data_IF_477114305433
#
_entry.id   IF_477114305433
#
_cell.length_a   1.000
_cell.length_b   1.000
_cell.length_c   1.000
_cell.angle_alpha   90.00
_cell.angle_beta   90.00
_cell.angle_gamma   90.00
#
_symmetry.space_group_name_H-M   'P 1'
#
loop_
_entity.id
_entity.type
_entity.pdbx_description
1 polymer ?
#
# COMPACT_ATOMS: atom_id res chain seq x y z
N UNK A 1 -6.75 -1.50 3.72
CA UNK A 1 -6.90 -2.73 3.56
C UNK A 1 -8.86 -3.18 3.33
N UNK A 2 -8.82 -2.79 4.62
CA UNK A 2 -10.78 -2.88 5.08
C UNK A 2 -11.25 -2.21 3.93
N UNK A 3 -10.81 -1.64 3.00
CA UNK A 3 -12.08 -1.36 1.68
C UNK A 3 -12.49 -2.11 1.16
N UNK A 4 -11.51 -3.15 0.97
CA UNK A 4 -11.93 -4.61 -0.12
C UNK A 4 -13.31 -5.08 0.61
N UNK A 5 -14.01 -5.05 1.64
CA UNK A 5 -14.85 -5.47 2.63
C UNK A 5 -15.99 -4.40 2.60
N UNK A 6 -15.76 -3.29 2.06
CA UNK A 6 -17.23 -2.09 1.52
C UNK A 6 -17.60 -2.60 0.32
N UNK A 7 -16.84 -3.56 -0.64
CA UNK A 7 -16.99 -3.60 -2.01
C UNK A 7 -18.29 -5.26 -1.86
N UNK A 8 -17.53 -5.91 -0.93
CA UNK A 8 -18.30 -7.02 -0.64
C UNK A 8 -19.16 -6.66 -0.05
N UNK A 9 -19.83 -6.08 1.02
CA UNK A 9 -21.20 -5.17 1.61
C UNK A 9 -22.22 -4.83 0.78
N UNK A 10 -21.69 -4.37 -0.23
CA UNK A 10 -22.51 -3.83 -1.32
C UNK A 10 -22.65 -4.84 -2.52
N UNK A 11 -22.11 -5.78 -2.68
CA UNK A 11 -22.63 -7.02 -3.10
C UNK A 11 -24.01 -8.13 -2.45
N UNK A 12 -24.00 -7.56 -1.40
CA UNK A 12 -25.06 -7.93 -0.74
C UNK A 12 -26.18 -6.91 -0.30
N UNK A 13 -25.35 -6.00 -0.16
CA UNK A 13 -26.87 -4.34 0.47
C UNK A 13 -26.23 -3.24 -0.61
N UNK A 14 -26.77 -3.38 -1.97
CA UNK A 14 -26.69 -2.69 -2.86
C UNK A 14 -27.32 -1.16 -2.17
N UNK A 15 -28.31 -0.77 -1.45
CA UNK A 15 -28.53 0.16 -0.97
C UNK A 15 -28.84 0.73 0.34
N UNK A 16 -27.63 -0.35 1.09
CA UNK A 16 -27.51 -0.15 2.71
C UNK A 16 -26.79 1.29 3.02
N UNK A 17 -27.46 1.81 4.07
CA UNK A 17 -26.04 3.14 4.97
C UNK A 17 -25.08 2.26 5.18
N UNK A 18 -23.49 2.59 4.86
CA UNK A 18 -22.60 2.50 4.83
C UNK A 18 -21.20 3.12 5.86
N UNK A 19 -21.42 3.42 6.70
CA UNK A 19 -20.41 4.31 7.31
C UNK A 19 -19.07 3.68 7.81
N UNK A 20 -18.00 4.21 7.19
CA UNK A 20 -16.23 3.66 7.38
C UNK A 20 -15.61 4.02 7.90
N UNK A 21 -15.58 3.89 9.35
CA UNK A 21 -14.78 4.61 9.98
C UNK A 21 -13.37 3.64 10.36
N UNK A 22 -12.36 5.44 9.69
CA UNK A 22 -10.86 5.39 9.68
C UNK A 22 -9.86 6.06 9.96
N UNK A 23 -8.77 5.53 9.90
CA UNK A 23 -7.97 6.25 10.92
C UNK A 23 -7.33 7.79 10.14
N UNK A 24 -7.42 8.56 10.90
CA UNK A 24 -7.11 10.18 10.42
C UNK A 24 -6.36 10.30 9.06
N UNK A 25 -5.04 9.76 8.95
CA UNK A 25 -3.83 9.74 8.06
C UNK A 25 -4.45 9.21 6.83
N UNK A 26 -5.22 8.16 6.78
CA UNK A 26 -5.48 7.68 5.75
C UNK A 26 -7.22 8.21 4.99
N UNK A 27 -7.95 8.74 6.13
CA UNK A 27 -9.07 9.38 5.94
C UNK A 27 -9.08 10.36 4.16
N UNK A 28 -8.11 11.28 4.45
CA UNK A 28 -8.21 12.07 3.04
C UNK A 28 -7.79 11.39 1.56
N UNK A 29 -6.93 10.02 1.48
CA UNK A 29 -6.87 8.94 0.24
C UNK A 29 -8.15 8.55 -0.26
N UNK A 30 -9.52 8.35 0.87
CA UNK A 30 -10.86 7.39 0.90
C UNK A 30 -11.59 8.37 1.22
N UNK A 31 -11.82 9.46 1.41
CA UNK A 31 -13.08 9.82 1.88
C UNK A 31 -14.17 10.00 0.78
N UNK A 32 -13.72 9.93 -0.78
CA UNK A 32 -14.99 9.81 -1.73
C UNK A 32 -14.91 8.44 -2.65
N UNK A 33 -14.48 7.43 -1.30
CA UNK A 33 -15.01 6.08 -1.77
C UNK A 33 -16.42 6.05 -2.21
N UNK A 34 -16.87 5.71 -3.53
CA UNK A 34 -18.08 5.36 -3.63
C UNK A 34 -18.86 3.94 -2.84
N UNK A 35 -18.27 3.25 -2.25
CA UNK A 35 -18.91 2.00 -1.92
C UNK A 35 -19.19 2.58 -0.03
N UNK A 36 -18.67 3.41 0.61
CA UNK A 36 -19.23 3.93 1.66
C UNK A 36 -20.28 5.41 1.37
N UNK A 37 -21.37 5.12 2.45
CA UNK A 37 -21.76 6.45 2.54
C UNK A 37 -21.68 7.59 3.35
N UNK A 38 -20.48 7.21 4.15
CA UNK A 38 -19.72 8.01 5.09
C UNK A 38 -18.47 7.35 5.08
N UNK A 39 -17.49 8.23 5.20
CA UNK A 39 -16.09 8.06 5.62
C UNK A 39 -15.70 8.87 6.86
N UNK A 40 -15.39 8.26 7.59
CA UNK A 40 -15.49 8.97 9.59
C UNK A 40 -13.58 8.95 10.39
N UNK A 41 -13.16 9.97 9.80
CA UNK A 41 -11.84 9.92 10.54
C UNK A 41 -11.98 10.06 12.14
N UNK A 42 -11.96 8.79 12.66
CA UNK A 42 -12.19 8.61 14.32
C UNK A 42 -10.47 8.48 14.68
N UNK A 43 -9.79 8.01 14.20
CA UNK A 43 -8.47 7.50 14.94
C UNK A 43 -7.54 8.16 14.93
N UNK A 44 -6.58 8.83 15.62
CA UNK A 44 -4.93 9.27 15.78
C UNK A 44 -3.96 8.50 15.38
N UNK A 45 -2.96 8.82 14.79
CA UNK A 45 -2.06 8.39 13.84
C UNK A 45 -1.49 7.15 14.73
N UNK A 46 -1.55 5.82 14.92
CA UNK A 46 -1.30 4.60 15.26
C UNK A 46 -2.16 3.49 15.48
N UNK A 47 -2.01 2.52 15.93
CA UNK A 47 -2.78 1.42 15.98
C UNK A 47 -3.21 0.84 16.97
N UNK A 48 -3.36 2.32 18.32
CA UNK A 48 -3.96 2.46 19.42
C UNK A 48 -5.07 3.41 19.34
N UNK A 49 -6.23 2.99 19.76
CA UNK A 49 -7.43 4.22 19.86
C UNK A 49 -7.41 4.57 21.73
N UNK A 50 -7.21 5.77 21.61
CA UNK A 50 -7.40 6.41 22.88
C UNK A 50 -8.68 6.44 23.23
N UNK A 51 -8.85 6.17 24.71
CA UNK A 51 -10.16 6.72 25.57
C UNK A 51 -11.23 6.78 25.40
N UNK A 52 -10.97 9.03 24.66
CA UNK A 52 -11.86 9.29 24.58
C UNK A 52 -12.46 8.67 22.79
N UNK A 53 -11.37 8.33 21.80
CA UNK A 53 -12.23 7.66 20.38
C UNK A 53 -12.71 6.92 20.68
N UNK A 54 -12.44 6.44 21.54
CA UNK A 54 -13.55 4.92 21.75
C UNK A 54 -14.52 5.15 22.57
N UNK A 55 -14.52 6.05 23.20
CA UNK A 55 -15.85 6.64 23.81
C UNK A 55 -17.17 7.52 22.88
N UNK A 56 -16.46 7.91 22.04
CA UNK A 56 -17.10 8.74 20.78
C UNK A 56 -17.61 7.89 19.45
N UNK A 57 -16.71 6.60 19.23
CA UNK A 57 -16.85 5.71 18.25
C UNK A 57 -18.28 4.47 19.42
N UNK A 58 -18.50 4.38 20.72
CA UNK A 58 -19.45 3.86 21.16
C UNK A 58 -20.47 4.73 20.94
N UNK A 59 -20.59 6.21 21.14
CA UNK A 59 -21.49 6.75 21.14
C UNK A 59 -22.48 6.63 20.04
N UNK A 60 -21.48 7.14 18.40
CA UNK A 60 -21.98 6.78 17.12
C UNK A 60 -22.85 5.57 17.24
N UNK A 61 -21.86 4.51 16.97
CA UNK A 61 -23.04 2.93 16.99
C UNK A 61 -23.99 3.40 17.91
N UNK A 62 -24.34 3.69 18.88
CA UNK A 62 -25.34 3.97 20.15
C UNK A 62 -26.44 4.76 19.39
N UNK A 63 -26.11 5.85 18.87
CA UNK A 63 -26.79 6.93 18.30
C UNK A 63 -27.41 6.70 16.84
N UNK A 64 -26.68 5.82 16.04
CA UNK A 64 -26.66 5.35 14.71
C UNK A 64 -27.94 4.05 14.37
N UNK A 65 -27.51 3.35 15.58
CA UNK A 65 -28.23 2.04 15.80
C UNK A 65 -27.98 1.05 14.76
N UNK A 66 -26.89 0.53 14.25
CA UNK A 66 -26.42 -0.21 13.12
C UNK A 66 -27.20 -1.49 13.32
N UNK A 67 -27.72 -1.84 12.88
CA UNK A 67 -27.76 -3.66 12.10
C UNK A 67 -26.90 -4.46 12.49
N UNK A 68 -25.41 -4.05 11.45
CA UNK A 68 -24.84 -4.65 11.36
C UNK A 68 -22.90 -3.65 11.70
N UNK A 69 -22.01 -4.36 12.77
CA UNK A 69 -20.82 -3.55 12.90
C UNK A 69 -19.78 -4.50 12.01
N UNK A 70 -18.80 -4.30 11.66
CA UNK A 70 -17.50 -5.20 11.69
C UNK A 70 -16.28 -4.52 11.87
N UNK A 71 -15.46 -5.41 12.60
CA UNK A 71 -14.47 -4.85 13.49
C UNK A 71 -13.54 -5.33 12.82
N UNK A 72 -12.28 -4.58 12.12
CA UNK A 72 -11.10 -4.95 11.28
C UNK A 72 -9.92 -4.74 11.90
N UNK A 73 -10.18 -4.09 13.36
CA UNK A 73 -9.23 -3.81 13.96
C UNK A 73 -8.98 -4.81 14.87
N UNK A 74 -7.58 -5.40 14.83
CA UNK A 74 -6.48 -6.79 15.72
C UNK A 74 -6.76 -6.66 16.94
N UNK A 75 -6.80 -4.82 17.04
CA UNK A 75 -6.53 -4.62 18.94
C UNK A 75 -7.86 -4.22 19.78
N UNK A 76 -8.63 -4.51 19.49
CA UNK A 76 -9.68 -4.45 19.67
C UNK A 76 -10.62 -5.34 19.49
N UNK A 77 -11.00 -5.50 21.16
CA UNK A 77 -12.07 -6.48 21.13
C UNK A 77 -13.54 -6.01 21.14
N UNK A 78 -14.28 -6.85 20.59
CA UNK A 78 -16.06 -6.59 20.41
C UNK A 78 -16.60 -5.71 21.55
N UNK A 79 -16.57 -6.73 22.79
CA UNK A 79 -16.72 -6.00 23.95
C UNK A 79 -16.01 -4.44 24.68
N UNK A 80 -15.42 -3.96 23.81
CA UNK A 80 -14.38 -2.85 23.98
C UNK A 80 -14.97 -1.99 23.38
N UNK A 81 -15.70 -2.43 22.30
CA UNK A 81 -16.44 -1.17 21.26
C UNK A 81 -17.92 -1.03 21.53
N UNK A 82 -18.71 -2.44 21.85
CA UNK A 82 -19.83 -3.00 22.10
C UNK A 82 -19.86 -3.49 23.58
N UNK A 83 -19.89 -2.95 25.04
CA UNK A 83 -19.84 -3.88 26.36
C UNK A 83 -21.25 -4.75 26.04
N UNK A 84 -22.34 -4.09 25.85
CA UNK A 84 -23.06 -4.76 25.95
C UNK A 84 -24.34 -5.72 25.06
N UNK A 85 -23.05 -5.75 24.05
CA UNK A 85 -23.17 -7.24 23.04
C UNK A 85 -23.62 -6.33 21.73
N UNK A 86 -24.15 -6.65 20.75
CA UNK A 86 -25.23 -6.48 19.66
C UNK A 86 -24.63 -7.02 18.50
N UNK A 87 -24.72 -6.88 17.08
CA UNK A 87 -24.40 -7.21 16.34
C UNK A 87 -22.74 -6.81 15.31
N UNK A 88 -21.89 -7.08 16.10
CA UNK A 88 -20.77 -6.85 15.89
C UNK A 88 -19.84 -7.96 15.27
N UNK A 89 -19.34 -8.05 14.29
CA UNK A 89 -18.62 -9.51 14.40
C UNK A 89 -17.01 -8.55 14.41
N UNK A 90 -16.00 -9.77 14.69
CA UNK A 90 -14.40 -9.07 14.88
C UNK A 90 -14.00 -9.97 13.27
N UNK A 91 -13.82 -9.56 12.32
CA UNK A 91 -13.01 -9.91 11.07
C UNK A 91 -11.88 -10.38 11.45
N UNK A 92 -11.15 -10.13 12.59
CA UNK A 92 -9.24 -10.29 12.14
C UNK A 92 -9.31 -11.61 13.26
N UNK A 93 -10.57 -11.65 14.43
CA UNK A 93 -10.28 -13.02 15.42
C UNK A 93 -10.57 -14.04 14.32
N UNK A 94 -11.74 -13.96 14.09
CA UNK A 94 -12.63 -14.99 13.41
C UNK A 94 -12.21 -15.38 12.18
N UNK A 95 -10.82 -14.97 11.22
CA UNK A 95 -10.08 -15.24 10.24
C UNK A 95 -8.94 -16.37 10.27
N UNK A 96 -9.39 -17.57 10.32
CA UNK A 96 -8.25 -18.59 10.50
C UNK A 96 -7.21 -18.56 9.46
N UNK A 97 -7.18 -17.92 8.24
CA UNK A 97 -6.75 -17.40 7.25
C UNK A 97 -5.42 -16.55 7.55
N UNK A 98 -5.26 -16.07 8.25
CA UNK A 98 -3.85 -15.12 8.66
C UNK A 98 -3.08 -16.36 9.38
N UNK A 99 -3.07 -17.13 9.90
CA UNK A 99 -2.63 -17.75 11.23
C UNK A 99 -2.46 -19.25 10.91
N UNK A 100 -2.79 -20.14 9.94
CA UNK A 100 -3.12 -21.30 9.70
C UNK A 100 -2.46 -21.87 8.07
N UNK A 101 -2.35 -21.01 7.33
CA UNK A 101 -2.23 -21.69 6.43
C UNK A 101 -0.88 -21.72 5.23
N UNK A 102 -0.44 -22.61 5.97
CA UNK A 102 0.89 -23.41 5.08
C UNK A 102 0.17 -24.46 4.00
N UNK A 103 -0.75 -24.70 4.29
CA UNK A 103 -1.84 -25.75 3.45
C UNK A 103 -2.60 -26.07 2.65
N UNK A 104 -3.17 -25.09 2.16
CA UNK A 104 -4.31 -24.92 1.05
C UNK A 104 -3.88 -23.90 0.78
N UNK A 105 -3.08 -24.14 -0.58
CA UNK A 105 -3.02 -23.73 -1.51
C UNK A 105 -4.01 -22.80 -2.45
N UNK A 106 -4.96 -23.57 -2.40
CA UNK A 106 -6.35 -23.04 -3.13
C UNK A 106 -7.02 -21.97 -3.10
N UNK A 107 -6.71 -21.05 -1.71
CA UNK A 107 -7.25 -20.00 -1.42
C UNK A 107 -6.54 -18.92 -1.90
N UNK A 108 -6.92 -17.71 -1.90
CA UNK A 108 -6.33 -16.12 -1.86
C UNK A 108 -5.75 -15.59 -0.66
N UNK A 109 -4.59 -15.94 -0.60
CA UNK A 109 -4.10 -15.85 0.58
C UNK A 109 -3.29 -14.34 0.47
N UNK A 110 -3.67 -13.65 0.03
CA UNK A 110 -3.36 -12.19 -0.11
C UNK A 110 -3.96 -11.53 0.95
N UNK A 111 -3.80 -10.24 1.96
CA UNK A 111 -4.68 -9.77 2.70
C UNK A 111 -6.36 -8.65 2.19
N UNK A 112 -6.23 -8.38 1.15
CA UNK A 112 -6.99 -7.53 0.74
C UNK A 112 -7.97 -8.85 -0.09
N UNK A 113 -7.42 -9.90 -0.49
CA UNK A 113 -8.48 -10.39 -1.64
C UNK A 113 -9.06 -11.14 -0.27
N UNK A 114 -8.27 -11.33 0.78
CA UNK A 114 -9.03 -12.19 1.82
C UNK A 114 -10.37 -11.24 2.72
N UNK A 115 -9.53 -10.08 3.12
CA UNK A 115 -11.07 -8.96 3.61
C UNK A 115 -12.03 -9.48 2.68
N UNK A 116 -12.21 -9.28 1.48
CA UNK A 116 -13.28 -9.00 0.57
C UNK A 116 -13.76 -10.88 0.15
N UNK A 117 -12.78 -12.04 0.54
CA UNK A 117 -13.82 -13.16 0.27
C UNK A 117 -14.54 -13.55 1.15
N UNK A 118 -13.59 -13.08 2.82
CA UNK A 118 -13.75 -13.74 3.88
C UNK A 118 -15.47 -12.53 4.31
N UNK A 119 -15.53 -11.44 3.96
CA UNK A 119 -16.82 -11.17 3.86
C UNK A 119 -18.05 -11.72 2.93
N UNK A 120 -17.77 -11.81 2.07
CA UNK A 120 -18.81 -12.23 1.05
C UNK A 120 -19.03 -13.97 1.40
N UNK A 121 -17.94 -14.32 2.50
CA UNK A 121 -18.40 -15.94 2.74
C UNK A 121 -19.04 -15.75 4.07
N UNK A 122 -19.50 -14.99 4.51
CA UNK A 122 -19.71 -14.88 6.30
C UNK A 122 -21.29 -14.15 5.50
N UNK A 123 -21.30 -13.30 4.75
CA UNK A 123 -22.70 -12.95 4.62
C UNK A 123 -23.31 -13.40 3.45
N UNK A 124 -23.12 -14.49 2.89
CA UNK A 124 -23.65 -15.27 1.45
C UNK A 124 -24.42 -16.57 2.90
N UNK A 125 -23.61 -16.68 3.88
CA UNK A 125 -24.41 -17.38 5.08
C UNK A 125 -25.88 -17.24 5.25
N UNK A 126 -26.11 -16.11 5.24
CA UNK A 126 -27.23 -15.45 5.80
C UNK A 126 -28.45 -14.61 5.03
N UNK A 127 -27.48 -14.21 3.22
CA UNK A 127 -28.22 -13.03 2.92
C UNK A 127 -27.80 -13.75 1.10
N UNK A 128 -29.36 -13.11 0.13
CA UNK A 128 -29.00 -13.77 -0.97
C UNK A 128 -27.85 -12.28 -1.25
N UNK A 129 -26.87 -12.91 -2.66
CA UNK A 129 -26.09 -11.95 -3.69
C UNK A 129 -26.97 -11.50 -4.15
N UNK A 130 -26.61 -10.12 -4.27
CA UNK A 130 -27.77 -8.80 -5.02
C UNK A 130 -27.07 -8.43 -6.17
N UNK A 131 -25.73 -8.27 -6.08
CA UNK A 131 -24.54 -7.71 -7.24
C UNK A 131 -23.78 -8.59 -7.16
N UNK A 132 -22.97 -8.56 -8.37
CA UNK A 132 -21.62 -9.22 -8.50
C UNK A 132 -20.83 -8.23 -8.84
N UNK A 133 -19.73 -7.99 -7.78
CA UNK A 133 -19.16 -6.78 -7.91
C UNK A 133 -17.60 -7.05 -9.15
N UNK A 134 -17.16 -6.33 -9.57
CA UNK A 134 -15.54 -6.40 -9.91
C UNK A 134 -14.52 -6.35 -9.04
N UNK A 135 -14.17 -6.85 -8.33
CA UNK A 135 -13.51 -6.92 -6.76
C UNK A 135 -11.83 -6.61 -7.93
N UNK A 136 -11.39 -5.63 -7.73
CA UNK A 136 -10.13 -5.44 -8.48
C UNK A 136 -9.13 -4.10 -7.34
N UNK A 137 -9.18 -4.56 -6.62
CA UNK A 137 -8.78 -4.44 -5.10
C UNK A 137 -8.42 -3.30 -4.83
N UNK A 138 -7.64 -2.51 -4.10
CA UNK A 138 -7.96 -1.25 -2.81
C UNK A 138 -7.91 0.40 -4.18
N UNK A 139 -8.97 0.86 -3.99
CA UNK A 139 -9.02 2.37 -4.54
C UNK A 139 -8.64 3.56 -3.80
N UNK A 140 -8.27 4.50 -4.31
CA UNK A 140 -7.74 6.00 -3.97
C UNK A 140 -8.23 7.11 -4.65
N UNK A 141 -8.96 7.88 -3.50
CA UNK A 141 -9.46 9.00 -4.24
C UNK A 141 -8.02 10.43 -4.03
N UNK A 142 -7.87 10.79 -5.29
CA UNK A 142 -6.81 11.97 -4.81
C UNK A 142 -7.55 13.36 -5.65
N UNK A 143 -7.41 14.18 -4.57
CA UNK A 143 -8.19 15.48 -4.66
C UNK A 143 -6.81 16.50 -5.82
N UNK A 144 -7.64 17.34 -6.92
CA UNK A 144 -7.01 17.99 -7.52
C UNK A 144 -5.69 18.80 -6.61
N UNK A 145 -5.90 19.11 -5.90
CA UNK A 145 -5.13 19.63 -4.91
C UNK A 145 -4.15 19.31 -4.67
N UNK A 146 -4.44 17.79 -4.37
CA UNK A 146 -2.86 16.87 -3.86
C UNK A 146 -1.79 16.48 -4.91
N UNK A 147 -2.83 16.82 -6.30
CA UNK A 147 -1.91 16.10 -7.75
C UNK A 147 -1.54 17.43 -7.79
N UNK A 148 -1.60 18.83 -7.72
CA UNK A 148 -1.21 20.14 -7.94
C UNK A 148 -0.29 20.08 -6.91
N UNK A 149 0.04 19.53 -5.85
CA UNK A 149 1.03 19.75 -5.45
C UNK A 149 2.11 18.72 -5.43
N UNK A 150 1.50 17.76 -6.42
CA UNK A 150 2.97 17.04 -6.62
C UNK A 150 3.49 17.11 -8.03
N UNK A 151 2.73 17.95 -8.79
CA UNK A 151 3.34 18.44 -9.84
C UNK A 151 4.36 19.58 -9.63
N UNK A 152 4.18 20.27 -8.43
CA UNK A 152 4.89 21.34 -8.34
C UNK A 152 6.11 20.94 -7.81
N UNK A 153 5.87 19.81 -6.95
CA UNK A 153 7.10 19.16 -6.19
C UNK A 153 7.88 18.81 -7.25
N UNK A 154 7.18 17.55 -8.06
CA UNK A 154 8.38 16.78 -9.25
C UNK A 154 8.75 18.05 -10.42
N UNK A 155 8.56 19.05 -10.93
CA UNK A 155 8.76 20.05 -10.97
C UNK A 155 10.12 20.50 -10.58
N UNK A 156 9.86 21.62 -9.50
CA UNK A 156 10.73 21.54 -8.72
C UNK A 156 12.09 20.73 -8.78
N UNK A 157 11.81 19.98 -8.17
CA UNK A 157 12.71 19.12 -8.02
C UNK A 157 13.20 18.66 -9.46
N UNK A 158 13.30 19.26 -10.62
CA UNK A 158 14.08 18.61 -11.94
C UNK A 158 13.92 17.46 -12.30
N UNK A 159 12.87 16.99 -12.16
CA UNK A 159 12.57 15.50 -12.27
C UNK A 159 11.83 15.15 -13.94
N UNK A 160 11.34 16.57 -14.13
CA UNK A 160 10.66 16.62 -15.21
C UNK A 160 11.75 16.66 -16.72
N UNK A 161 12.82 16.31 -16.50
CA UNK A 161 14.06 16.75 -17.40
C UNK A 161 13.38 16.15 -18.45
N UNK A 162 12.82 15.43 -18.56
CA UNK A 162 12.32 13.75 -19.88
C UNK A 162 12.93 12.95 -19.62
N UNK A 163 13.72 13.04 -18.35
CA UNK A 163 14.06 11.17 -17.52
C UNK A 163 12.90 10.64 -17.20
N UNK A 164 13.17 9.29 -16.98
CA UNK A 164 12.54 8.47 -16.28
C UNK A 164 12.84 8.67 -14.65
N UNK A 165 11.12 8.53 -13.87
CA UNK A 165 11.24 8.69 -12.38
C UNK A 165 11.62 7.25 -11.83
N UNK A 166 11.96 7.36 -10.80
CA UNK A 166 12.16 6.07 -9.99
C UNK A 166 12.08 6.76 -8.61
N UNK A 167 10.83 5.91 -8.25
CA UNK A 167 10.86 6.46 -6.35
C UNK A 167 11.45 5.16 -5.55
N UNK A 168 12.31 5.78 -4.84
CA UNK A 168 12.69 4.64 -3.62
C UNK A 168 11.95 4.93 -2.30
N UNK A 169 11.10 3.97 -1.69
CA UNK A 169 10.70 4.05 -0.27
C UNK A 169 11.84 3.31 0.43
N UNK A 170 12.55 4.00 1.31
CA UNK A 170 13.57 3.12 2.13
C UNK A 170 12.78 3.04 3.49
N UNK A 171 11.95 3.82 3.77
CA UNK A 171 11.15 3.58 5.20
C UNK A 171 9.73 2.12 5.52
N UNK A 172 9.88 1.92 6.62
CA UNK A 172 8.97 0.95 6.78
C UNK A 172 8.63 1.00 8.16
N UNK A 173 7.64 0.93 9.32
CA UNK A 173 7.04 0.74 10.41
C UNK A 173 8.45 -0.48 10.91
N UNK A 174 8.77 -1.75 9.99
CA UNK A 174 9.18 -2.91 10.98
C UNK A 174 10.79 -2.88 10.30
N UNK A 175 11.77 -3.42 11.05
CA UNK A 175 12.69 -4.08 10.34
C UNK A 175 12.57 -4.82 9.57
N UNK A 176 11.43 -5.72 9.90
CA UNK A 176 11.20 -7.29 8.56
C UNK A 176 10.54 -6.59 7.52
N UNK A 177 9.99 -5.64 7.45
CA UNK A 177 8.99 -5.34 6.05
C UNK A 177 10.14 -4.73 5.47
N UNK A 178 10.64 -3.41 5.56
CA UNK A 178 12.16 -2.81 5.38
C UNK A 178 13.22 -3.45 4.65
N UNK A 179 13.86 -2.91 3.73
CA UNK A 179 15.22 -2.98 3.16
C UNK A 179 16.14 -2.78 4.41
N UNK A 180 17.38 -3.48 4.68
CA UNK A 180 18.37 -2.98 5.09
C UNK A 180 19.05 -1.91 4.65
N UNK A 181 19.80 -0.55 5.24
CA UNK A 181 20.42 0.56 4.96
C UNK A 181 21.33 -0.12 3.93
N UNK A 182 22.49 -1.14 4.44
CA UNK A 182 23.60 -1.57 3.26
C UNK A 182 22.79 -1.93 1.86
N UNK A 183 21.79 -2.78 2.27
CA UNK A 183 20.58 -3.50 0.64
C UNK A 183 20.08 -1.88 -0.31
N UNK A 184 19.66 -1.13 0.35
CA UNK A 184 19.11 0.23 0.25
C UNK A 184 20.83 1.49 -0.25
N UNK A 185 21.45 1.20 0.47
CA UNK A 185 22.88 2.28 -0.04
C UNK A 185 23.34 1.83 -1.74
N UNK A 186 23.28 0.36 -1.56
CA UNK A 186 23.71 -0.79 -3.11
C UNK A 186 22.77 -0.11 -4.20
N UNK A 187 21.59 -0.52 -3.63
CA UNK A 187 20.84 -0.56 -4.76
C UNK A 187 20.68 1.28 -5.43
N UNK A 188 20.29 2.04 -4.49
CA UNK A 188 20.52 3.25 -4.16
C UNK A 188 21.65 3.71 -5.89
N UNK A 189 22.80 3.42 -5.47
CA UNK A 189 24.18 3.19 -6.22
C UNK A 189 23.83 2.88 -7.53
N UNK A 190 23.39 1.77 -7.53
CA UNK A 190 22.92 0.84 -9.01
C UNK A 190 21.76 2.18 -9.84
N UNK A 191 21.16 2.51 -9.34
CA UNK A 191 19.88 3.22 -9.21
C UNK A 191 20.50 4.40 -10.21
N UNK A 192 21.43 5.35 -9.51
CA UNK A 192 22.13 5.97 -10.05
C UNK A 192 22.85 5.98 -11.06
N UNK A 193 23.31 5.39 -11.12
CA UNK A 193 24.15 4.72 -12.58
C UNK A 193 23.43 4.79 -13.60
N UNK A 194 21.76 4.57 -13.92
CA UNK A 194 21.14 5.09 -14.90
C UNK A 194 20.57 5.91 -15.04
N UNK A 195 20.33 6.49 -16.20
CA UNK A 195 19.93 7.73 -17.11
C UNK A 195 18.65 8.02 -16.06
N UNK A 196 18.47 8.03 -15.04
CA UNK A 196 16.97 8.16 -14.34
C UNK A 196 17.02 9.65 -13.29
N UNK A 197 15.86 10.42 -12.95
CA UNK A 197 16.00 10.79 -11.53
C UNK A 197 15.04 10.20 -10.61
N UNK A 198 16.00 9.69 -9.52
CA UNK A 198 15.38 9.46 -8.50
C UNK A 198 14.58 10.23 -7.45
N UNK A 199 13.52 9.54 -6.86
CA UNK A 199 12.87 10.26 -5.57
C UNK A 199 13.01 9.29 -4.68
N UNK A 200 13.53 10.28 -3.41
CA UNK A 200 13.94 9.38 -2.41
C UNK A 200 13.15 9.89 -1.33
N UNK A 201 11.98 9.00 -0.50
CA UNK A 201 11.20 9.49 0.60
C UNK A 201 11.93 9.33 2.36
N UNK A 202 12.39 10.50 2.35
CA UNK A 202 13.04 11.11 3.75
C UNK A 202 12.80 9.99 4.95
N UNK A 203 11.63 9.35 4.78
CA UNK A 203 11.25 8.41 6.03
C UNK A 203 10.75 9.49 6.95
N UNK A 204 9.92 8.53 7.69
CA UNK A 204 8.95 8.44 8.69
C UNK A 204 9.61 8.08 10.14
N UNK A 205 9.17 7.00 10.14
CA UNK A 205 9.55 5.76 11.11
C UNK A 205 11.25 6.02 11.44
N UNK A 206 12.29 6.28 10.30
CA UNK A 206 13.54 6.19 10.66
C UNK A 206 14.08 8.18 9.90
N UNK A 207 14.06 8.58 10.88
CA UNK A 207 13.78 9.98 10.42
C UNK A 207 15.84 10.33 9.99
N UNK A 208 15.74 11.20 8.97
CA UNK A 208 16.67 11.38 8.25
C UNK A 208 17.30 10.51 7.12
N UNK A 209 16.44 8.76 6.98
CA UNK A 209 17.24 7.64 6.04
C UNK A 209 17.20 8.30 4.77
N UNK A 210 16.66 9.22 4.04
CA UNK A 210 16.27 9.43 2.56
C UNK A 210 17.94 10.22 2.28
N UNK A 211 18.42 11.11 3.59
CA UNK A 211 19.70 12.06 3.34
C UNK A 211 20.23 11.64 3.58
N UNK A 212 20.90 10.43 4.40
CA UNK A 212 21.87 9.25 5.00
C UNK A 212 22.33 8.69 3.85
N UNK A 213 21.19 7.91 3.02
CA UNK A 213 21.34 7.26 2.04
C UNK A 213 21.92 7.89 0.90
N UNK A 214 21.08 9.25 -0.14
CA UNK A 214 21.73 10.40 -0.72
C UNK A 214 23.16 10.83 -0.19
N UNK A 215 23.76 10.88 1.18
CA UNK A 215 25.04 10.79 1.50
C UNK A 215 26.21 9.71 0.71
N UNK A 216 25.47 8.75 1.26
CA UNK A 216 26.55 7.56 0.93
C UNK A 216 26.77 7.60 -0.34
N UNK A 217 26.31 8.34 -1.54
CA UNK A 217 26.72 8.07 -3.06
C UNK A 217 27.52 9.07 -3.43
N UNK A 218 28.22 8.58 -3.89
CA UNK A 218 29.46 9.52 -5.04
C UNK A 218 29.13 11.01 -4.92
N UNK A 219 29.62 11.86 -4.70
CA UNK A 219 29.49 13.04 -4.98
C UNK A 219 28.83 13.71 -5.93
N UNK A 220 29.40 12.88 -7.58
CA UNK A 220 28.37 13.43 -8.67
C UNK A 220 27.20 12.44 -9.22
N UNK A 221 27.01 11.38 -8.47
CA UNK A 221 25.50 11.19 -8.54
C UNK A 221 24.55 11.48 -7.48
N UNK A 222 24.83 12.13 -6.60
CA UNK A 222 23.79 12.97 -5.24
C UNK A 222 22.82 13.81 -6.37
N UNK A 223 22.99 14.91 -7.23
CA UNK A 223 22.08 15.54 -7.87
C UNK A 223 21.15 14.87 -8.84
N UNK A 224 21.81 13.32 -9.25
CA UNK A 224 20.34 12.95 -9.22
C UNK A 224 18.92 12.17 -8.44
N UNK A 225 19.39 12.56 -7.06
CA UNK A 225 18.25 12.11 -5.96
C UNK A 225 17.93 13.28 -5.21
N UNK A 226 16.62 13.68 -5.30
CA UNK A 226 15.67 14.41 -4.55
C UNK A 226 15.16 13.46 -3.56
N UNK A 227 15.25 14.43 -2.10
CA UNK A 227 14.76 14.13 -1.22
C UNK A 227 13.14 14.30 -0.83
N UNK A 228 12.03 13.54 -1.08
CA UNK A 228 10.69 13.89 -0.69
C UNK A 228 10.72 13.92 0.72
N UNK A 229 10.04 15.24 1.46
CA UNK A 229 10.35 15.56 2.56
C UNK A 229 9.49 15.07 3.47
N UNK A 230 9.33 14.72 4.82
CA UNK A 230 8.73 13.89 5.86
C UNK A 230 7.11 14.84 5.99
N UNK A 231 6.75 15.73 5.69
CA UNK A 231 5.54 16.50 6.07
C UNK A 231 4.78 16.64 4.93
N UNK A 232 5.16 15.77 3.89
CA UNK A 232 4.12 15.79 2.66
C UNK A 232 2.61 15.12 2.85
N UNK A 233 2.22 16.11 2.48
CA UNK A 233 0.81 15.10 2.88
C UNK A 233 -0.05 13.67 2.06
N UNK A 234 -0.31 13.07 2.72
CA UNK A 234 -0.66 11.37 2.32
C UNK A 234 -0.94 11.26 0.67
N UNK A 235 -2.27 12.01 0.43
CA UNK A 235 -2.33 12.09 -1.10
C UNK A 235 -1.14 12.68 -1.74
N UNK A 236 -0.54 13.73 -1.68
CA UNK A 236 0.78 14.49 -2.62
C UNK A 236 1.27 13.40 -2.82
N UNK A 237 1.79 12.55 -2.07
CA UNK A 237 2.67 11.29 -1.94
C UNK A 237 2.36 10.57 -2.48
N UNK A 238 1.05 10.29 -2.67
CA UNK A 238 0.48 8.89 -3.51
C UNK A 238 0.27 9.37 -4.61
N UNK A 239 -0.03 10.86 -4.77
CA UNK A 239 0.01 11.91 -6.41
C UNK A 239 1.24 11.77 -6.57
N UNK A 240 2.72 11.78 -6.42
CA UNK A 240 3.66 11.83 -6.77
C UNK A 240 4.61 10.17 -7.04
N UNK A 241 3.75 9.14 -6.65
CA UNK A 241 4.00 8.24 -6.75
C UNK A 241 3.62 7.69 -8.48
N UNK A 242 2.03 8.50 -8.41
CA UNK A 242 1.52 8.22 -9.57
C UNK A 242 2.16 8.66 -11.12
N UNK A 243 3.07 9.59 -10.78
CA UNK A 243 3.93 10.37 -11.83
C UNK A 243 5.57 9.69 -12.09
N UNK A 244 5.51 8.44 -11.11
CA UNK A 244 6.78 7.93 -11.65
C UNK A 244 6.52 6.67 -12.36
N UNK A 245 7.79 6.68 -13.06
CA UNK A 245 7.37 5.24 -14.45
C UNK A 245 7.75 3.62 -13.32
N UNK A 246 8.38 4.35 -11.92
CA UNK A 246 8.41 2.60 -10.99
C UNK A 246 8.29 3.13 -9.66
N UNK A 247 8.09 2.50 -8.74
CA UNK A 247 8.21 2.62 -7.33
C UNK A 247 8.71 1.58 -7.05
N UNK A 248 9.72 1.56 -6.08
CA UNK A 248 10.56 0.36 -5.07
C UNK A 248 9.74 0.54 -3.73
N UNK A 249 9.92 -0.99 -3.00
CA UNK A 249 10.04 -1.00 -1.37
C UNK A 249 9.73 -2.04 -0.98
N UNK A 250 10.22 -1.85 0.31
CA UNK A 250 9.11 -3.16 1.06
C UNK A 250 8.17 -2.90 1.17
N UNK A 251 7.86 -4.24 2.19
CA UNK A 251 6.30 -3.97 2.42
C UNK A 251 5.85 -3.15 3.63
N UNK A 252 5.60 -2.20 3.32
CA UNK A 252 4.78 -1.00 3.94
C UNK A 252 3.73 -0.19 3.30
N UNK A 253 3.04 0.73 4.14
CA UNK A 253 1.84 1.64 3.64
C UNK A 253 1.98 2.06 2.70
N UNK A 254 3.27 2.34 2.07
CA UNK A 254 3.87 3.15 0.88
C UNK A 254 3.07 2.33 -0.29
N UNK A 255 3.57 0.94 -0.01
CA UNK A 255 4.14 0.34 -1.21
C UNK A 255 2.21 -0.48 -1.71
N UNK A 256 1.12 -0.62 -0.67
CA UNK A 256 -0.31 -0.46 -0.47
C UNK A 256 -0.63 0.82 -1.43
N UNK A 257 -0.22 2.20 -1.65
CA UNK A 257 -0.63 3.35 -2.29
C UNK A 257 -0.17 3.12 -3.54
N UNK A 258 0.84 2.48 -4.13
CA UNK A 258 1.48 2.51 -5.29
C UNK A 258 0.85 1.43 -5.99
N UNK A 259 0.24 0.15 -5.64
CA UNK A 259 -0.39 -0.59 -6.01
C UNK A 259 -1.84 -0.62 -6.13
N UNK A 260 -2.27 0.41 -5.12
CA UNK A 260 -4.08 0.72 -5.28
C UNK A 260 -4.56 1.60 -6.74
N UNK A 261 -5.18 1.38 -7.06
CA UNK A 261 -6.01 1.91 -8.01
C UNK A 261 -6.75 3.63 -7.67
N UNK A 262 -6.99 4.34 -8.66
CA UNK A 262 -7.65 5.52 -8.59
C UNK A 262 -8.94 5.56 -9.13
N UNK A 263 -9.91 6.63 -7.84
CA UNK A 263 -10.99 6.35 -8.52
C UNK A 263 -11.28 8.53 -8.15
N UNK A 264 -12.44 8.73 -9.03
CA UNK A 264 -12.78 8.66 -10.12
C UNK A 264 -11.05 8.22 -11.17
N UNK A 265 -11.51 7.61 -12.07
CA UNK A 265 -10.27 7.54 -13.34
C UNK A 265 -10.48 8.77 -14.14
N UNK A 266 -10.43 9.89 -14.16
CA UNK A 266 -10.81 11.09 -14.56
C UNK A 266 -9.71 11.43 -15.90
N UNK A 267 -9.00 10.64 -16.68
CA UNK A 267 -8.28 10.27 -17.91
C UNK A 267 -6.98 11.36 -17.69
N UNK A 268 -6.82 11.88 -16.49
CA UNK A 268 -5.72 12.74 -16.47
C UNK A 268 -4.50 11.71 -16.93
N UNK A 269 -3.79 12.02 -17.77
CA UNK A 269 -2.59 11.25 -18.29
C UNK A 269 -1.73 11.35 -17.76
N UNK A 270 -1.26 12.24 -16.59
CA UNK A 270 -0.13 12.52 -15.87
C UNK A 270 -0.43 11.50 -14.37
N UNK A 271 -1.74 10.88 -14.06
CA UNK A 271 -2.26 10.26 -13.03
C UNK A 271 -3.04 8.81 -13.22
N UNK A 272 -3.12 8.30 -14.20
CA UNK A 272 -3.18 6.85 -14.42
C UNK A 272 -2.74 5.68 -13.96
N UNK A 273 -1.51 6.16 -13.30
CA UNK A 273 -1.63 4.93 -12.61
C UNK A 273 -0.45 3.69 -12.89
N UNK A 274 0.42 4.11 -13.34
CA UNK A 274 1.20 3.22 -14.70
C UNK A 274 2.57 3.05 -14.18
N UNK A 275 2.11 3.67 -12.34
CA UNK A 275 4.06 3.30 -12.17
C UNK A 275 4.15 1.72 -11.94
N UNK A 276 5.36 1.11 -12.27
CA UNK A 276 5.48 -0.13 -12.04
C UNK A 276 5.87 -0.18 -10.44
N UNK A 277 5.37 -1.14 -10.45
CA UNK A 277 5.42 -1.83 -8.80
C UNK A 277 6.33 -2.68 -8.02
N UNK A 278 7.62 -2.45 -7.82
CA UNK A 278 8.79 -3.70 -7.47
C UNK A 278 8.79 -3.84 -5.81
N UNK A 279 8.12 -4.73 -5.45
CA UNK A 279 8.15 -5.33 -3.81
C UNK A 279 9.01 -5.98 -3.45
N UNK A 280 9.92 -5.65 -2.39
CA UNK A 280 10.96 -6.47 -1.98
C UNK A 280 10.14 -7.35 -0.44
N UNK A 281 10.78 -8.10 -0.51
CA UNK A 281 10.14 -9.37 0.70
C UNK A 281 11.35 -9.90 1.66
N UNK A 282 11.13 -9.83 2.43
CA UNK A 282 11.59 -10.11 3.50
C UNK A 282 11.21 -11.55 4.74
N UNK A 283 11.16 -10.28 5.93
CA UNK A 283 10.66 -11.63 6.79
C UNK A 283 8.67 -11.66 6.35
N UNK A 284 8.32 -11.10 5.98
CA UNK A 284 6.41 -11.46 5.06
C UNK A 284 6.39 -12.04 3.99
N UNK A 285 5.77 -13.01 3.66
CA UNK A 285 5.63 -13.46 2.50
C UNK A 285 4.68 -12.36 1.44
N UNK A 286 5.30 -12.81 0.71
CA UNK A 286 4.91 -12.18 -0.99
C UNK A 286 3.76 -12.40 -1.18
N UNK A 287 3.17 -13.49 -1.30
CA UNK A 287 1.87 -13.73 -1.05
C UNK A 287 0.81 -13.07 -0.23
N UNK A 288 1.37 -12.48 1.11
CA UNK A 288 0.44 -12.01 1.43
C UNK A 288 -0.02 -10.59 1.14
N UNK A 289 1.27 -10.30 0.76
CA UNK A 289 1.08 -8.57 0.79
C UNK A 289 1.64 -7.89 -0.68
N UNK A 290 2.57 -8.94 -1.23
CA UNK A 290 2.79 -8.73 -3.07
C UNK A 290 1.76 -8.41 -3.92
N UNK A 291 1.94 -7.76 -5.08
CA UNK A 291 1.18 -7.57 -6.43
C UNK A 291 2.15 -7.83 -7.61
N UNK A 292 1.88 -9.13 -7.74
CA UNK A 292 2.94 -9.72 -8.95
C UNK A 292 1.54 -10.04 -9.99
N UNK A 293 1.45 -9.28 -11.16
CA UNK A 293 1.12 -9.41 -12.03
C UNK A 293 0.86 -10.60 -12.71
N UNK A 294 1.62 -11.78 -12.24
CA UNK A 294 1.92 -12.96 -12.58
C UNK A 294 0.71 -14.57 -11.92
N UNK A 295 0.58 -13.70 -10.61
CA UNK A 295 -0.36 -14.57 -9.83
C UNK A 295 -1.21 -14.78 -9.87
N UNK A 296 -1.43 -15.98 -11.02
CA UNK A 296 -2.64 -16.39 -10.63
C UNK A 296 -3.76 -16.29 -9.57
N UNK A 297 -5.13 -16.01 -10.08
CA UNK A 297 -6.38 -15.53 -9.43
C UNK A 297 -6.26 -14.40 -8.10
N UNK A 298 -5.32 -13.58 -8.49
CA UNK A 298 -4.77 -11.94 -8.04
C UNK A 298 -5.20 -11.17 -9.20
N UNK A 299 -5.93 -10.42 -8.60
CA UNK A 299 -6.43 -9.37 -9.90
C UNK A 299 -5.45 -8.30 -9.53
N UNK A 300 -4.28 -7.90 -10.22
CA UNK A 300 -3.36 -6.81 -10.13
C UNK A 300 -4.35 -5.47 -9.90
N UNK A 301 -4.15 -4.84 -8.62
CA UNK A 301 -4.87 -3.38 -7.99
C UNK A 301 -4.37 -2.12 -9.35
N UNK A 302 -3.66 -2.26 -9.93
CA UNK A 302 -3.30 -1.68 -11.35
C UNK A 302 -3.55 -2.28 -12.58
N UNK A 303 -4.00 -2.55 -13.51
CA UNK A 303 -4.05 -3.19 -14.48
C UNK A 303 -3.47 -2.90 -15.89
N UNK A 304 -3.00 -1.68 -15.60
CA UNK A 304 -2.41 -0.79 -16.23
C UNK A 304 -0.49 -0.71 -16.47
N UNK A 305 -0.14 -1.02 -15.16
CA UNK A 305 1.19 -1.03 -15.21
C UNK A 305 1.78 -2.39 -14.37
N UNK A 306 3.18 -2.97 -15.22
CA UNK A 306 3.44 -4.15 -14.68
C UNK A 306 3.72 -3.99 -12.69
N UNK A 307 4.03 -5.22 -12.26
CA UNK A 307 4.02 -5.25 -10.35
C UNK A 307 5.19 -6.72 -10.65
N UNK A 308 6.15 -6.54 -9.78
CA UNK A 308 7.15 -7.66 -9.87
C UNK A 308 7.49 -7.71 -7.93
N UNK A 309 7.22 -9.24 -7.86
CA UNK A 309 7.71 -9.47 -6.21
C UNK A 309 8.91 -9.83 -6.18
N UNK A 310 9.83 -9.47 -5.33
CA UNK A 310 10.98 -9.81 -5.04
C UNK A 310 11.43 -10.04 -3.56
N UNK A 311 11.46 -11.62 -3.50
CA UNK A 311 11.66 -11.99 -2.35
C UNK A 311 13.13 -12.28 -1.85
N UNK A 312 13.31 -12.06 -0.81
CA UNK A 312 14.94 -12.10 -0.25
C UNK A 312 15.20 -13.92 0.28
N UNK A 313 16.01 -14.37 -0.28
CA UNK A 313 16.58 -15.62 0.30
C UNK A 313 16.63 -15.74 1.86
N UNK A 314 15.92 -15.82 2.52
CA UNK A 314 15.85 -15.75 4.03
C UNK A 314 16.69 -16.59 4.35
N UNK A 315 17.66 -16.75 5.33
CA UNK A 315 18.46 -18.45 5.46
C UNK A 315 17.28 -19.24 6.30
N UNK A 316 16.60 -18.47 7.30
CA UNK A 316 15.63 -19.24 8.42
C UNK A 316 14.34 -19.92 7.52
N UNK A 317 14.26 -19.51 6.55
CA UNK A 317 13.26 -19.92 5.34
C UNK A 317 11.68 -20.00 6.40
N UNK A 318 11.35 -18.99 7.06
CA UNK A 318 10.19 -18.98 8.23
C UNK A 318 8.70 -18.61 7.85
N UNK A 319 8.31 -18.92 7.18
CA UNK A 319 6.90 -18.24 6.58
C UNK A 319 6.27 -17.46 7.66
N UNK A 320 6.54 -18.18 8.68
CA UNK A 320 5.40 -17.62 10.04
C UNK A 320 6.35 -16.05 10.60
N UNK A 321 7.70 -15.90 10.45
CA UNK A 321 8.18 -14.85 11.38
C UNK A 321 7.65 -13.66 11.55
N UNK A 322 6.80 -12.96 10.76
CA UNK A 322 6.02 -12.27 11.38
C UNK A 322 4.66 -12.24 12.67
N UNK A 323 4.01 -13.71 12.92
CA UNK A 323 3.08 -13.47 13.61
C UNK A 323 3.91 -14.59 14.93
N UNK A 324 5.52 -15.40 14.85
CA UNK A 324 5.83 -15.71 15.69
C UNK A 324 6.78 -15.02 16.65
N UNK A 325 7.99 -15.20 15.70
CA UNK A 325 9.36 -14.46 15.87
C UNK A 325 9.55 -12.86 16.06
N UNK A 326 8.50 -12.05 15.54
CA UNK A 326 8.70 -10.31 15.63
C UNK A 326 9.15 -10.34 17.04
N UNK A 327 8.84 -10.68 17.62
CA UNK A 327 9.25 -9.98 19.22
C UNK A 327 11.13 -10.47 19.61
N UNK A 328 11.25 -12.01 19.05
CA UNK A 328 12.15 -12.57 19.92
C UNK A 328 13.34 -12.73 18.99
N UNK A 329 13.42 -12.40 17.47
CA UNK A 329 14.10 -12.06 16.27
C UNK A 329 15.43 -11.14 16.49
N UNK A 330 16.49 -11.39 16.91
CA UNK A 330 17.80 -10.67 17.18
C UNK A 330 18.22 -10.34 16.23
N UNK A 331 18.80 -10.95 15.03
CA UNK A 331 19.33 -11.06 13.84
C UNK A 331 18.83 -10.15 12.92
N UNK A 332 17.44 -10.90 12.34
CA UNK A 332 16.97 -9.93 11.10
C UNK A 332 17.86 -10.22 9.74
N UNK A 333 17.95 -11.19 9.64
CA UNK A 333 18.53 -11.94 8.61
C UNK A 333 17.89 -12.09 7.21
N UNK A 334 16.37 -11.02 7.36
CA UNK A 334 15.34 -11.59 6.05
C UNK A 334 15.88 -10.71 4.99
N UNK A 335 16.51 -9.80 4.56
CA UNK A 335 16.90 -9.42 3.91
C UNK A 335 18.84 -9.33 3.49
N UNK A 336 19.34 -10.33 3.84
CA UNK A 336 20.63 -10.55 3.64
C UNK A 336 21.13 -11.04 2.32
N UNK A 337 20.11 -11.90 1.27
CA UNK A 337 20.59 -12.94 0.34
C UNK A 337 18.98 -12.26 -0.51
N UNK A 338 19.32 -10.36 -1.13
CA UNK A 338 18.55 -9.65 -1.44
C UNK A 338 18.85 -9.83 -3.22
N UNK A 339 18.44 -10.30 -4.35
CA UNK A 339 18.75 -9.78 -5.85
C UNK A 339 18.85 -8.19 -6.09
N UNK A 340 19.76 -7.63 -5.67
CA UNK A 340 19.98 -6.17 -5.53
C UNK A 340 20.25 -5.86 -7.68
N UNK A 341 20.81 -6.99 -8.48
CA UNK A 341 21.31 -6.97 -9.55
C UNK A 341 20.15 -7.18 -10.51
N UNK A 342 19.25 -8.10 -10.22
CA UNK A 342 17.71 -8.74 -10.80
C UNK A 342 16.83 -7.68 -10.84
N UNK A 343 16.72 -7.37 -9.20
CA UNK A 343 15.80 -5.92 -9.41
C UNK A 343 16.04 -4.50 -9.80
N UNK A 344 17.64 -4.36 -10.25
CA UNK A 344 18.38 -3.25 -10.86
C UNK A 344 17.84 -3.43 -12.64
N UNK A 345 18.14 -4.97 -13.16
CA UNK A 345 17.96 -4.87 -14.09
C UNK A 345 16.31 -5.04 -14.80
N UNK A 346 15.65 -5.50 -13.78
CA UNK A 346 14.26 -5.74 -14.06
C UNK A 346 13.35 -3.77 -14.26
N UNK A 347 14.22 -3.06 -13.20
CA UNK A 347 13.91 -1.57 -13.65
C UNK A 347 14.16 -1.23 -14.86
N UNK A 348 15.31 -0.90 -15.30
CA UNK A 348 15.75 -0.86 -16.78
C UNK A 348 15.14 -1.64 -17.87
N UNK A 349 14.79 -3.21 -17.85
CA UNK A 349 13.61 -3.37 -18.65
C UNK A 349 12.55 -3.07 -18.46
N UNK A 350 11.94 -2.54 -17.84
CA UNK A 350 10.75 -1.46 -17.86
C UNK A 350 11.02 -0.24 -18.43
N UNK A 351 11.89 0.23 -17.93
CA UNK A 351 11.95 2.03 -18.25
C UNK A 351 12.35 2.12 -19.64
N UNK A 352 13.17 1.10 -20.62
CA UNK A 352 13.40 0.60 -22.05
C UNK A 352 12.34 0.25 -22.75
N UNK A 353 11.21 -0.69 -21.90
CA UNK A 353 9.78 -0.91 -23.02
C UNK A 353 9.13 0.36 -22.65
N UNK A 354 8.95 1.50 -22.31
CA UNK A 354 8.32 2.31 -21.82
C UNK A 354 8.62 3.70 -23.28
N UNK A 355 10.12 3.74 -23.58
CA UNK A 355 10.74 4.26 -24.05
C UNK A 355 10.75 4.11 -25.53
N UNK A 356 9.93 2.94 -25.81
CA UNK A 356 10.11 2.11 -27.22
C UNK A 356 8.02 2.14 -27.36
N UNK A 357 7.43 2.53 -26.69
CA UNK A 357 6.17 3.03 -26.56
C UNK A 357 5.68 4.85 -26.84
N UNK A 358 6.88 5.58 -26.23
CA UNK A 358 6.60 6.69 -26.73
C UNK A 358 6.45 7.07 -27.96
N UNK A 359 5.07 7.67 -28.87
CA UNK A 359 5.44 8.14 -29.44
C UNK A 359 6.11 9.21 -30.03
N UNK A 360 6.84 9.41 -31.09
CA UNK A 360 7.83 10.18 -31.88
C UNK A 360 7.42 11.19 -31.56
N UNK A 361 7.70 12.53 -30.78
CA UNK A 361 7.29 13.69 -30.59
C UNK A 361 6.23 14.36 -29.19
N UNK A 362 6.53 12.85 -28.85
CA UNK A 362 5.32 13.70 -27.37
C UNK A 362 7.07 14.43 -26.07
N UNK A 363 7.01 16.12 -26.73
CA UNK A 363 7.61 16.24 -25.67
C UNK A 363 6.76 15.96 -24.62
N UNK A 364 7.22 15.48 -22.89
CA UNK A 364 6.34 15.81 -21.67
C UNK A 364 6.21 17.18 -21.30
N UNK A 365 4.94 17.68 -21.99
CA UNK A 365 4.77 18.83 -21.34
C UNK A 365 3.52 18.77 -19.84
N UNK A 366 4.59 18.92 -18.89
CA UNK A 366 4.51 19.33 -17.99
C UNK A 366 3.91 20.57 -17.71
#
# INVERSE_FOLDING_TARGET
MGQAALTALRDFFPQAHIDYVVNKTAFPLIQGNPEATRVLPFFSNGMFISRDNLEALRDLIRGEKYDLCLNFCPYLKDRDILPDGGNILNIMNRSPLILNNERDSSRINHFIGHHYWFVRELMSERFPLRREADFRGVRLTLQASARDQARRFVSKAGAASGRPIVLLNPDGASPYTRIPFAGLSTLLARLAELDVSILLNSGHTIAGIGDRLRASLPPHLRPRVVIIPPDIPIEAYAAIIDMCDAFISGDTGPLHLAAARRYPFDGDAAFRNQTAVLSCFGGTPARMSGYDSFQKGFLPANQDAPSWNFTAGSPCRNLSCVNKFFKTCRTIRCFEVMDIPGLVARVKSHLASLENHRPAGASTGF
#
